data_IF_190730784708
#
_entry.id   IF_190730784708
#
_cell.length_a   1.000
_cell.length_b   1.000
_cell.length_c   1.000
_cell.angle_alpha   90.00
_cell.angle_beta   90.00
_cell.angle_gamma   90.00
#
_symmetry.space_group_name_H-M   'P 1'
#
loop_
_entity.id
_entity.type
_entity.pdbx_description
1 polymer ?
#
# COMPACT_ATOMS: atom_id res chain seq x y z
N UNK A 1 -34.01 -5.73 -20.95
CA UNK A 1 -31.96 -5.92 -21.23
C UNK A 1 -32.20 -5.51 -22.36
N UNK A 2 -31.35 -4.44 -22.79
CA UNK A 2 -30.58 -4.02 -24.18
C UNK A 2 -29.32 -4.27 -24.50
N UNK A 3 -28.99 -5.14 -25.48
CA UNK A 3 -27.66 -5.58 -26.43
C UNK A 3 -27.73 -4.59 -27.85
N UNK A 4 -26.17 -4.13 -27.47
CA UNK A 4 -26.39 -3.59 -28.72
C UNK A 4 -24.72 -3.77 -29.55
N UNK A 5 -24.75 -4.03 -30.68
CA UNK A 5 -23.01 -4.09 -31.32
C UNK A 5 -22.02 -3.03 -31.88
N UNK A 6 -21.15 -2.96 -31.20
CA UNK A 6 -20.05 -1.94 -31.98
C UNK A 6 -20.76 -0.32 -32.04
N UNK A 7 -20.24 0.54 -31.46
CA UNK A 7 -19.68 1.97 -31.49
C UNK A 7 -21.17 2.36 -31.20
N UNK A 8 -21.99 1.98 -30.27
CA UNK A 8 -23.44 2.18 -29.89
C UNK A 8 -23.48 2.58 -28.38
N UNK A 9 -24.48 3.34 -28.11
CA UNK A 9 -24.32 3.44 -26.28
C UNK A 9 -26.01 2.28 -26.23
N UNK A 10 -25.86 1.74 -25.05
CA UNK A 10 -26.78 0.57 -24.16
C UNK A 10 -27.37 1.12 -23.03
N UNK A 11 -28.01 2.23 -23.21
CA UNK A 11 -29.31 2.63 -21.30
C UNK A 11 -30.39 1.12 -21.49
N UNK A 12 -30.13 1.21 -20.07
CA UNK A 12 -31.20 0.40 -19.49
C UNK A 12 -31.47 0.87 -18.20
N UNK A 13 -33.01 1.44 -17.68
CA UNK A 13 -33.74 1.53 -16.64
C UNK A 13 -33.17 0.32 -15.30
N UNK A 14 -34.34 0.74 -14.43
CA UNK A 14 -34.10 0.15 -13.27
C UNK A 14 -34.26 -1.59 -13.08
N UNK A 15 -33.20 -2.29 -13.10
CA UNK A 15 -33.31 -3.55 -12.98
C UNK A 15 -33.12 -4.56 -14.39
N UNK A 16 -32.18 -3.37 -14.94
CA UNK A 16 -31.52 -3.42 -16.05
C UNK A 16 -30.30 -4.32 -16.67
N UNK A 17 -30.36 -4.96 -17.50
CA UNK A 17 -29.03 -5.68 -17.98
C UNK A 17 -28.82 -4.79 -19.27
N UNK A 18 -27.64 -4.49 -19.78
CA UNK A 18 -26.82 -3.45 -20.72
C UNK A 18 -25.97 -4.30 -21.13
N UNK A 19 -25.83 -4.72 -22.04
CA UNK A 19 -24.49 -5.47 -23.17
C UNK A 19 -24.58 -4.71 -24.26
N UNK A 20 -22.86 -4.44 -24.31
CA UNK A 20 -22.06 -3.65 -25.26
C UNK A 20 -21.11 -4.96 -26.17
N UNK A 21 -21.04 -4.80 -27.29
CA UNK A 21 -20.11 -5.45 -28.10
C UNK A 21 -18.65 -4.48 -28.06
N UNK A 22 -17.80 -4.18 -29.09
CA UNK A 22 -16.90 -3.92 -29.01
C UNK A 22 -16.78 -2.23 -29.15
N UNK A 23 -16.18 -1.02 -28.70
CA UNK A 23 -16.09 0.06 -28.84
C UNK A 23 -17.44 0.34 -28.50
N UNK A 24 -17.69 0.67 -27.23
CA UNK A 24 -19.33 1.43 -26.84
C UNK A 24 -19.48 1.51 -25.45
N UNK A 25 -21.02 2.17 -24.78
CA UNK A 25 -21.36 2.17 -23.74
C UNK A 25 -22.10 1.91 -23.07
N UNK A 26 -22.51 0.79 -22.06
CA UNK A 26 -23.00 0.68 -21.34
C UNK A 26 -23.86 1.16 -20.24
N UNK A 27 -24.72 1.79 -19.70
CA UNK A 27 -25.50 2.54 -18.74
C UNK A 27 -26.56 2.08 -18.13
N UNK A 28 -26.50 1.35 -17.13
CA UNK A 28 -27.80 0.92 -15.87
C UNK A 28 -28.28 1.85 -14.53
N UNK A 29 -29.27 2.26 -14.68
CA UNK A 29 -29.45 3.03 -13.54
C UNK A 29 -29.33 2.69 -12.24
N UNK A 30 -30.03 1.43 -11.47
CA UNK A 30 -30.69 0.99 -10.47
C UNK A 30 -30.85 -0.69 -10.40
N UNK A 31 -29.83 -1.70 -10.20
CA UNK A 31 -30.03 -2.57 -9.72
C UNK A 31 -29.48 -3.37 -10.81
N UNK A 32 -28.14 -3.95 -11.67
CA UNK A 32 -28.18 -5.10 -12.34
C UNK A 32 -26.40 -4.94 -12.59
N UNK A 33 -26.67 -5.45 -13.75
CA UNK A 33 -24.90 -6.08 -14.42
C UNK A 33 -25.12 -4.66 -16.30
N UNK A 34 -24.38 -4.29 -16.21
CA UNK A 34 -23.23 -3.92 -17.31
C UNK A 34 -22.24 -4.29 -17.72
N UNK A 35 -22.45 -4.74 -18.82
CA UNK A 35 -20.77 -5.81 -19.44
C UNK A 35 -21.07 -4.70 -21.04
N UNK A 36 -19.17 -4.60 -20.90
CA UNK A 36 -18.50 -4.44 -22.17
C UNK A 36 -17.54 -5.49 -22.60
N UNK A 37 -17.46 -5.43 -23.74
CA UNK A 37 -16.63 -7.08 -24.02
C UNK A 37 -15.18 -6.03 -24.27
N UNK A 38 -15.02 -4.86 -25.63
CA UNK A 38 -13.83 -4.33 -25.45
C UNK A 38 -13.71 -3.26 -26.29
N UNK A 39 -13.27 -2.39 -25.19
CA UNK A 39 -12.90 -0.70 -25.55
C UNK A 39 -14.12 -0.13 -25.37
N UNK A 40 -13.97 -0.04 -24.02
CA UNK A 40 -15.29 0.79 -23.89
C UNK A 40 -15.66 1.39 -22.49
N UNK A 41 -16.58 2.10 -21.76
CA UNK A 41 -17.04 2.33 -20.57
C UNK A 41 -18.50 1.26 -19.83
N UNK A 42 -18.39 0.98 -18.74
CA UNK A 42 -19.60 0.32 -18.34
C UNK A 42 -19.99 0.86 -16.89
N UNK A 43 -21.16 1.76 -16.65
CA UNK A 43 -21.75 2.02 -15.48
C UNK A 43 -22.68 1.82 -15.27
N UNK A 44 -22.97 1.57 -13.70
CA UNK A 44 -23.86 1.44 -13.13
C UNK A 44 -24.54 2.18 -11.65
N UNK A 45 -25.40 2.76 -11.88
CA UNK A 45 -25.82 3.98 -10.33
C UNK A 45 -25.41 3.13 -9.01
N UNK A 46 -26.43 2.35 -8.79
CA UNK A 46 -26.76 1.27 -7.34
C UNK A 46 -26.46 0.17 -7.73
N UNK A 47 -25.66 -1.10 -6.50
CA UNK A 47 -26.12 -2.60 -6.74
C UNK A 47 -25.88 -3.02 -7.97
N UNK A 48 -24.55 -2.90 -8.15
CA UNK A 48 -24.83 -3.68 -9.77
C UNK A 48 -23.11 -4.47 -9.82
N UNK A 49 -23.12 -5.10 -11.07
CA UNK A 49 -22.09 -5.39 -11.39
C UNK A 49 -21.67 -5.04 -12.78
N UNK A 50 -20.19 -4.66 -12.62
CA UNK A 50 -19.72 -3.81 -13.96
C UNK A 50 -18.55 -4.73 -14.89
N UNK A 51 -18.47 -5.62 -15.87
CA UNK A 51 -17.31 -5.81 -16.16
C UNK A 51 -16.96 -5.39 -17.68
N UNK A 52 -15.43 -4.91 -17.93
CA UNK A 52 -15.31 -4.53 -18.71
C UNK A 52 -14.08 -5.61 -19.28
N UNK A 53 -13.99 -6.10 -20.89
CA UNK A 53 -13.03 -6.92 -20.98
C UNK A 53 -11.72 -6.87 -21.23
N UNK A 54 -11.22 -5.75 -22.07
CA UNK A 54 -10.50 -5.25 -22.81
C UNK A 54 -10.27 -3.48 -23.01
N UNK A 55 -9.39 -2.73 -22.51
CA UNK A 55 -9.10 -1.52 -21.79
C UNK A 55 -10.64 -0.95 -22.26
N UNK A 56 -10.49 -0.28 -20.85
CA UNK A 56 -11.65 0.82 -20.74
C UNK A 56 -12.45 0.61 -18.57
N UNK A 57 -12.93 1.67 -18.94
CA UNK A 57 -13.80 1.92 -17.33
C UNK A 57 -15.13 1.59 -16.78
N UNK A 58 -15.08 0.61 -15.99
CA UNK A 58 -16.23 0.19 -14.92
C UNK A 58 -16.68 0.91 -13.80
N UNK A 59 -17.68 1.71 -13.76
CA UNK A 59 -17.75 2.51 -13.02
C UNK A 59 -18.79 2.23 -12.09
N UNK A 60 -19.43 2.01 -10.56
CA UNK A 60 -20.29 1.80 -9.67
C UNK A 60 -20.63 2.25 -8.71
N UNK A 61 -21.33 3.43 -8.50
CA UNK A 61 -21.94 4.15 -7.59
C UNK A 61 -21.68 3.87 -5.87
N UNK A 62 -22.60 2.97 -5.85
CA UNK A 62 -22.80 2.01 -4.64
C UNK A 62 -22.76 0.42 -4.41
N UNK A 63 -22.05 -0.12 -3.71
CA UNK A 63 -22.28 -1.53 -3.62
C UNK A 63 -22.35 -2.15 -4.45
N UNK A 64 -21.24 -3.68 -4.77
CA UNK A 64 -20.77 -4.72 -5.42
C UNK A 64 -19.66 -4.08 -6.31
N UNK A 65 -19.62 -4.54 -7.84
CA UNK A 65 -18.06 -4.98 -7.94
C UNK A 65 -17.82 -4.37 -9.68
N UNK A 66 -16.64 -3.67 -9.51
CA UNK A 66 -16.28 -2.72 -10.91
C UNK A 66 -14.90 -3.76 -11.57
N UNK A 67 -14.94 -4.98 -12.38
CA UNK A 67 -14.46 -5.12 -12.85
C UNK A 67 -13.66 -4.50 -14.41
N UNK A 68 -12.49 -4.69 -14.52
CA UNK A 68 -11.72 -4.53 -16.20
C UNK A 68 -10.41 -5.89 -16.06
N UNK A 69 -10.82 -6.29 -17.27
CA UNK A 69 -9.65 -7.51 -17.83
C UNK A 69 -8.21 -6.61 -18.17
N UNK A 70 -7.84 -6.70 -18.69
CA UNK A 70 -6.80 -5.71 -19.38
C UNK A 70 -6.52 -4.66 -19.18
N UNK A 71 -6.36 -3.62 -19.60
CA UNK A 71 -6.14 -2.79 -19.34
C UNK A 71 -7.27 -0.99 -18.85
N UNK A 72 -7.04 -0.68 -17.67
CA UNK A 72 -7.92 0.89 -17.61
C UNK A 72 -8.00 1.17 -16.33
N UNK A 73 -9.41 1.19 -15.64
CA UNK A 73 -9.58 1.86 -14.55
C UNK A 73 -11.05 1.44 -13.95
N UNK A 74 -10.99 1.09 -12.73
CA UNK A 74 -12.30 0.18 -12.11
C UNK A 74 -12.36 1.33 -11.09
N UNK A 75 -13.71 2.11 -10.85
CA UNK A 75 -13.95 2.46 -9.60
C UNK A 75 -15.14 2.61 -9.23
N UNK A 76 -15.57 2.11 -7.60
CA UNK A 76 -16.49 1.85 -6.76
C UNK A 76 -17.00 3.71 -5.79
N UNK A 77 -17.45 4.10 -5.52
CA UNK A 77 -18.01 5.02 -4.83
C UNK A 77 -17.59 4.71 -3.31
N UNK A 78 -18.64 3.86 -3.08
CA UNK A 78 -19.06 3.59 -1.41
C UNK A 78 -18.48 2.55 -0.59
N UNK A 79 -19.11 1.28 -1.30
CA UNK A 79 -18.97 -0.34 -0.89
C UNK A 79 -18.83 -1.44 -1.95
N UNK A 80 -17.03 -2.04 -1.66
CA UNK A 80 -17.12 -2.99 -3.33
C UNK A 80 -15.45 -3.16 -3.30
N UNK A 81 -15.64 -3.75 -4.52
CA UNK A 81 -14.78 -4.32 -5.49
C UNK A 81 -14.64 -3.84 -6.44
N UNK A 82 -13.38 -3.29 -6.42
CA UNK A 82 -12.34 -2.65 -7.73
C UNK A 82 -11.05 -3.57 -8.27
N UNK A 83 -11.31 -4.39 -9.81
CA UNK A 83 -10.52 -5.09 -9.93
C UNK A 83 -9.81 -4.44 -11.44
N UNK A 84 -8.35 -4.64 -11.72
CA UNK A 84 -8.08 -4.66 -13.09
C UNK A 84 -6.92 -5.70 -13.30
N UNK A 85 -7.01 -6.54 -14.00
CA UNK A 85 -5.99 -7.23 -14.52
C UNK A 85 -4.87 -7.62 -14.41
N UNK A 86 -4.60 -6.52 -15.23
CA UNK A 86 -3.03 -6.58 -15.82
C UNK A 86 -2.02 -4.42 -15.77
N UNK A 87 -2.98 -3.88 -15.99
CA UNK A 87 -2.18 -2.37 -15.78
C UNK A 87 -3.71 -1.35 -15.56
N UNK A 88 -3.25 -0.78 -15.06
CA UNK A 88 -4.12 0.73 -14.50
C UNK A 88 -4.84 0.77 -13.09
N UNK A 89 -5.86 1.76 -13.14
CA UNK A 89 -6.25 2.06 -11.79
C UNK A 89 -7.51 1.18 -10.97
N UNK A 90 -7.24 0.80 -9.52
CA UNK A 90 -8.56 0.46 -9.34
C UNK A 90 -9.09 1.62 -7.63
N UNK A 91 -10.16 2.07 -7.67
CA UNK A 91 -10.44 2.67 -6.91
C UNK A 91 -11.76 2.53 -5.90
N UNK A 92 -11.42 2.79 -4.44
CA UNK A 92 -12.92 2.06 -3.70
C UNK A 92 -12.68 3.19 -2.77
N UNK A 93 -14.32 4.32 -2.61
CA UNK A 93 -13.85 5.40 -2.00
C UNK A 93 -14.19 5.21 -0.31
N UNK A 94 -15.13 4.42 -0.34
CA UNK A 94 -15.29 4.16 1.65
C UNK A 94 -14.40 2.95 2.26
N UNK A 95 -15.41 1.88 1.79
CA UNK A 95 -15.30 0.22 2.19
C UNK A 95 -14.90 -0.52 1.35
N UNK A 96 -14.34 -1.23 1.33
CA UNK A 96 -13.96 -2.50 0.18
C UNK A 96 -12.29 -2.81 -0.57
N UNK A 97 -12.60 -3.14 -1.40
CA UNK A 97 -11.44 -3.69 -1.82
C UNK A 97 -10.58 -3.48 -3.08
N UNK A 98 -9.75 -2.93 -3.42
CA UNK A 98 -9.25 -2.41 -4.60
C UNK A 98 -7.63 -3.42 -4.99
N UNK A 99 -7.69 -4.15 -6.37
CA UNK A 99 -6.80 -4.81 -6.88
C UNK A 99 -6.29 -4.60 -8.64
N UNK A 100 -5.29 -4.52 -8.21
CA UNK A 100 -4.44 -4.29 -9.70
C UNK A 100 -3.57 -5.35 -9.75
N UNK A 101 -3.58 -6.32 -10.86
CA UNK A 101 -2.81 -7.56 -10.95
C UNK A 101 -1.31 -7.15 -11.56
N UNK A 102 -0.79 -6.56 -11.61
CA UNK A 102 0.00 -6.28 -12.76
C UNK A 102 0.49 -5.03 -12.55
N UNK A 103 0.64 -4.04 -12.78
CA UNK A 103 0.98 -2.81 -12.85
C UNK A 103 0.29 -1.73 -12.26
N UNK A 104 0.40 -0.66 -11.61
CA UNK A 104 -0.23 0.31 -11.53
C UNK A 104 -1.34 0.53 -10.06
N UNK A 105 -2.44 1.24 -10.00
CA UNK A 105 -2.58 1.68 -8.43
C UNK A 105 -3.81 1.12 -8.38
N UNK A 106 -3.63 0.86 -6.93
CA UNK A 106 -5.08 0.45 -5.91
C UNK A 106 -4.65 1.54 -4.69
N UNK A 107 -6.30 2.06 -4.72
CA UNK A 107 -6.73 2.82 -3.46
C UNK A 107 -7.90 2.37 -2.69
N UNK A 108 -8.01 3.01 -1.44
CA UNK A 108 -9.47 2.35 -0.78
C UNK A 108 -9.11 3.88 0.16
N UNK A 109 -10.12 4.78 -0.03
CA UNK A 109 -10.46 6.04 0.97
C UNK A 109 -10.72 6.12 2.18
N UNK A 110 -10.75 5.16 2.82
CA UNK A 110 -11.30 5.32 4.27
C UNK A 110 -10.83 3.52 5.25
N UNK A 111 -11.70 2.64 4.60
CA UNK A 111 -11.50 1.06 5.20
C UNK A 111 -11.38 -0.23 3.75
N UNK A 112 -10.26 -0.61 4.04
CA UNK A 112 -10.12 -1.87 3.49
C UNK A 112 -8.79 -2.18 2.42
N UNK A 113 -8.42 -2.60 1.57
CA UNK A 113 -7.37 -3.51 0.99
C UNK A 113 -7.34 -2.84 0.15
N UNK A 114 -5.88 -2.22 -0.29
CA UNK A 114 -5.45 -1.85 -1.68
C UNK A 114 -4.08 -3.02 -1.60
N UNK A 115 -4.34 -3.76 -3.05
CA UNK A 115 -2.99 -4.69 -3.23
C UNK A 115 -2.90 -4.66 -5.01
N UNK A 116 -1.47 -4.98 -5.13
CA UNK A 116 -0.69 -4.50 -6.44
C UNK A 116 0.16 -6.00 -6.54
N UNK A 117 -0.54 -6.41 -7.84
CA UNK A 117 0.54 -7.39 -7.66
C UNK A 117 1.97 -7.58 -8.23
N UNK A 118 2.56 -6.40 -8.84
CA UNK A 118 3.92 -6.44 -9.30
C UNK A 118 4.66 -4.77 -8.89
N UNK A 119 4.09 -3.99 -10.17
CA UNK A 119 4.38 -2.89 -9.80
C UNK A 119 3.54 -1.69 -10.07
N UNK A 120 3.81 -0.94 -8.71
CA UNK A 120 3.25 0.11 -8.33
C UNK A 120 2.71 0.74 -7.01
N UNK A 121 1.66 1.13 -6.67
CA UNK A 121 0.98 1.74 -5.84
C UNK A 121 0.03 1.38 -4.88
N UNK A 122 -0.04 1.23 -3.70
CA UNK A 122 -1.41 0.24 -3.20
C UNK A 122 -1.37 1.67 -1.93
N UNK A 123 -2.37 2.19 -1.61
CA UNK A 123 -2.94 3.60 -0.97
C UNK A 123 -4.01 3.19 -0.23
N UNK A 124 -4.44 3.14 0.99
CA UNK A 124 -5.58 3.18 2.04
C UNK A 124 -5.20 4.38 3.02
N UNK A 125 -6.57 4.74 3.07
CA UNK A 125 -6.91 6.62 4.04
C UNK A 125 -6.84 6.40 5.57
N UNK A 126 -7.43 5.37 5.98
CA UNK A 126 -7.53 5.55 7.59
C UNK A 126 -7.43 4.05 8.41
N UNK A 127 -8.23 2.61 7.80
CA UNK A 127 -8.30 1.14 8.88
C UNK A 127 -7.80 0.62 7.18
N UNK A 128 -7.12 0.03 7.51
CA UNK A 128 -6.60 -1.67 6.25
C UNK A 128 -5.14 -1.90 6.28
N UNK A 129 -5.20 -2.41 4.72
CA UNK A 129 -4.32 -3.00 4.27
C UNK A 129 -3.82 -2.39 3.32
N UNK A 130 -2.43 -2.29 2.89
CA UNK A 130 -2.11 -2.28 1.63
C UNK A 130 -0.52 -2.73 1.45
N UNK A 131 -0.58 -3.81 0.01
CA UNK A 131 -0.01 -4.75 -0.24
C UNK A 131 0.56 -4.39 -1.89
N UNK A 132 2.05 -4.63 -1.65
CA UNK A 132 2.57 -4.83 -3.19
C UNK A 132 3.96 -5.20 -3.67
N UNK A 133 3.92 -6.68 -4.03
CA UNK A 133 4.18 -7.59 -4.57
C UNK A 133 5.54 -7.14 -5.10
N UNK A 134 6.41 -6.78 -5.65
CA UNK A 134 7.49 -6.63 -5.86
C UNK A 134 7.90 -5.90 -6.01
N UNK A 135 7.62 -4.40 -6.56
CA UNK A 135 8.42 -3.02 -6.67
C UNK A 135 7.46 -1.84 -6.32
N UNK A 136 7.28 -0.86 -5.97
CA UNK A 136 6.45 0.53 -5.74
C UNK A 136 6.48 0.57 -4.47
N UNK A 137 4.89 1.62 -4.00
CA UNK A 137 4.79 1.67 -2.68
C UNK A 137 3.66 1.47 -2.46
N UNK A 138 3.47 0.82 -0.62
CA UNK A 138 2.18 0.83 -0.20
C UNK A 138 2.37 2.01 0.81
N UNK A 139 0.97 2.31 1.15
CA UNK A 139 1.11 3.95 2.24
C UNK A 139 -0.42 3.56 2.81
N UNK A 140 -0.30 3.29 4.08
CA UNK A 140 -1.33 3.62 4.89
C UNK A 140 -1.43 4.79 5.83
N UNK A 141 -2.27 5.28 5.83
CA UNK A 141 -3.02 6.91 6.77
C UNK A 141 -3.11 6.87 8.35
N UNK A 142 -3.70 5.88 8.99
CA UNK A 142 -3.88 5.75 10.15
C UNK A 142 -4.28 4.17 10.41
N UNK A 143 -3.83 3.74 11.46
CA UNK A 143 -4.17 2.08 11.85
C UNK A 143 -4.30 1.54 10.84
N UNK A 144 -3.53 0.73 10.42
CA UNK A 144 -3.45 -0.45 9.42
C UNK A 144 -2.04 -1.15 8.70
N UNK A 145 -1.71 -1.68 7.97
CA UNK A 145 -0.70 -2.44 7.48
C UNK A 145 -0.31 -2.18 6.01
N UNK A 146 1.08 -1.80 5.79
CA UNK A 146 1.48 -1.71 5.09
C UNK A 146 2.84 -2.79 4.16
N UNK A 147 2.41 -4.10 3.47
CA UNK A 147 3.42 -4.90 3.26
C UNK A 147 4.07 -5.00 1.93
N UNK A 148 4.94 -4.81 1.78
CA UNK A 148 6.00 -5.16 0.69
C UNK A 148 7.10 -6.40 0.93
N UNK A 149 6.75 -6.99 -0.62
CA UNK A 149 7.41 -8.13 -0.71
C UNK A 149 9.29 -8.07 -0.99
N UNK A 150 9.31 -7.33 -2.04
CA UNK A 150 10.67 -7.12 -2.31
C UNK A 150 10.83 -5.41 -2.71
N UNK A 151 11.98 -4.95 -3.06
CA UNK A 151 12.35 -3.61 -3.58
C UNK A 151 11.68 -2.62 -3.68
N UNK A 152 11.15 -2.04 -2.36
CA UNK A 152 9.97 -1.25 -2.37
C UNK A 152 9.30 -0.30 -1.51
N UNK A 153 9.31 0.42 -0.98
CA UNK A 153 8.74 1.69 0.18
C UNK A 153 6.80 1.45 0.63
N UNK A 154 7.32 1.11 2.45
CA UNK A 154 6.54 1.21 3.21
C UNK A 154 6.46 2.18 3.74
N UNK A 155 5.24 2.99 3.69
CA UNK A 155 4.69 4.43 4.34
C UNK A 155 3.85 4.15 5.19
N UNK A 156 3.85 4.44 6.98
CA UNK A 156 2.46 4.20 7.60
C UNK A 156 2.43 5.49 8.46
N UNK A 157 1.24 5.81 8.40
CA UNK A 157 0.62 6.89 9.72
C UNK A 157 1.06 6.86 10.79
N UNK A 158 -0.03 7.00 11.84
CA UNK A 158 -0.41 6.68 13.67
C UNK A 158 -0.40 5.20 13.48
N UNK A 159 0.10 4.70 14.73
CA UNK A 159 -0.14 3.34 15.11
C UNK A 159 -0.39 2.37 14.20
N UNK A 160 0.45 2.43 13.14
CA UNK A 160 0.80 1.10 12.18
C UNK A 160 1.82 0.00 11.98
N UNK A 161 1.76 -0.54 11.63
CA UNK A 161 3.37 -1.82 10.84
C UNK A 161 3.05 -1.68 9.36
N UNK A 162 4.39 -1.37 9.19
CA UNK A 162 5.09 -1.78 8.11
C UNK A 162 6.18 -2.92 7.69
N UNK A 163 5.42 -3.84 6.71
CA UNK A 163 6.36 -5.09 6.71
C UNK A 163 7.37 -4.89 5.48
N UNK A 164 8.48 -4.65 5.11
CA UNK A 164 9.32 -5.11 4.22
C UNK A 164 9.96 -6.10 3.99
N UNK A 165 10.06 -6.57 3.15
CA UNK A 165 10.89 -8.30 2.55
C UNK A 165 12.68 -7.50 2.36
N UNK A 166 13.12 -8.30 1.45
CA UNK A 166 14.66 -7.49 0.71
C UNK A 166 14.12 -6.25 0.51
N UNK A 167 15.37 -5.26 0.88
CA UNK A 167 15.62 -4.26 0.15
C UNK A 167 14.16 -3.32 0.22
N UNK A 168 14.28 -2.42 0.98
CA UNK A 168 13.14 -1.14 1.16
C UNK A 168 13.41 -0.35 2.13
N UNK A 169 12.60 0.50 2.02
CA UNK A 169 12.44 2.25 3.28
C UNK A 169 11.10 2.05 4.01
N UNK A 170 10.92 1.86 5.34
CA UNK A 170 10.07 2.38 6.13
C UNK A 170 10.21 3.61 6.49
N UNK A 171 9.02 4.64 6.57
CA UNK A 171 8.39 5.78 7.32
C UNK A 171 7.57 6.56 8.25
N UNK A 172 7.97 7.18 9.19
CA UNK A 172 6.98 7.49 10.31
C UNK A 172 6.25 6.50 11.28
N UNK A 173 4.97 7.10 12.01
CA UNK A 173 5.28 6.33 13.45
C UNK A 173 4.59 5.11 13.40
N UNK A 174 5.94 3.92 13.77
CA UNK A 174 5.28 2.60 14.19
C UNK A 174 6.23 1.82 14.21
N UNK A 175 5.35 0.42 14.20
CA UNK A 175 6.58 -0.39 14.34
C UNK A 175 7.56 -1.33 13.18
N UNK A 176 8.31 -1.09 12.48
CA UNK A 176 9.25 -1.60 11.29
C UNK A 176 9.69 -2.91 11.04
N UNK A 177 9.39 -3.65 10.49
CA UNK A 177 9.88 -4.93 10.36
C UNK A 177 10.64 -5.06 8.72
N UNK A 178 11.89 -5.30 9.04
CA UNK A 178 12.69 -5.19 7.60
C UNK A 178 13.13 -6.24 7.63
N UNK A 179 13.13 -6.75 6.41
CA UNK A 179 14.20 -7.96 5.85
C UNK A 179 15.57 -7.47 5.79
N UNK A 180 16.18 -8.70 4.89
CA UNK A 180 17.58 -8.45 5.38
C UNK A 180 18.33 -7.10 3.74
N UNK A 181 18.99 -6.49 4.55
CA UNK A 181 20.04 -5.48 3.49
C UNK A 181 19.08 -4.52 3.25
N UNK A 182 18.02 -4.74 4.46
CA UNK A 182 16.69 -3.03 4.09
C UNK A 182 17.17 -1.81 5.32
N UNK A 183 16.60 -0.40 4.95
CA UNK A 183 16.14 0.51 6.13
C UNK A 183 15.43 0.53 6.60
N UNK A 184 15.16 1.69 7.87
CA UNK A 184 14.27 1.84 8.50
C UNK A 184 14.35 2.93 9.16
N UNK A 185 13.27 4.13 8.91
CA UNK A 185 13.85 5.26 9.51
C UNK A 185 12.30 5.44 10.51
N UNK A 186 12.63 4.69 11.70
CA UNK A 186 10.82 5.24 12.51
C UNK A 186 11.85 5.91 13.24
N UNK A 187 10.28 6.66 13.63
CA UNK A 187 10.18 7.91 14.81
C UNK A 187 10.24 7.90 16.38
N UNK A 188 10.23 8.64 17.21
CA UNK A 188 10.52 8.71 19.15
C UNK A 188 9.44 7.68 19.48
N UNK A 189 9.48 6.87 20.44
CA UNK A 189 8.85 5.69 20.83
C UNK A 189 8.46 4.49 20.41
N UNK A 190 9.37 4.59 19.18
CA UNK A 190 8.99 2.77 18.30
C UNK A 190 9.83 1.76 18.06
N UNK A 191 9.91 1.02 17.51
CA UNK A 191 10.52 -0.14 17.27
C UNK A 191 10.90 -0.76 15.77
N UNK A 192 12.20 -0.83 15.32
CA UNK A 192 12.34 -0.98 14.54
C UNK A 192 13.34 -2.50 14.44
N UNK A 193 12.58 -3.52 13.84
CA UNK A 193 13.54 -4.97 13.93
C UNK A 193 13.80 -5.53 12.73
N UNK A 194 15.25 -5.86 12.15
CA UNK A 194 15.67 -6.05 11.08
C UNK A 194 16.60 -7.24 10.80
N UNK A 195 16.68 -7.59 9.77
CA UNK A 195 17.42 -9.19 9.79
C UNK A 195 19.02 -8.87 9.35
N UNK A 196 19.70 -9.38 8.58
CA UNK A 196 21.48 -9.59 8.33
C UNK A 196 21.36 -8.09 7.39
N UNK A 197 22.50 -7.17 7.36
CA UNK A 197 23.13 -6.28 7.33
C UNK A 197 22.02 -5.05 6.83
N UNK A 198 20.45 -5.20 7.52
CA UNK A 198 20.12 -3.69 8.07
C UNK A 198 20.69 -2.61 8.14
N UNK A 199 19.90 -1.48 8.35
CA UNK A 199 20.08 0.00 9.17
C UNK A 199 18.75 0.56 9.42
N UNK A 200 18.74 0.10 10.55
CA UNK A 200 17.69 1.10 11.42
C UNK A 200 18.30 2.54 12.36
N UNK A 201 17.27 2.99 12.05
CA UNK A 201 17.19 4.66 12.49
C UNK A 201 16.16 4.98 12.89
N UNK A 202 16.35 4.94 14.68
CA UNK A 202 15.59 5.39 15.27
C UNK A 202 15.50 6.27 16.14
N UNK A 203 14.47 7.15 16.65
CA UNK A 203 14.25 8.37 17.42
C UNK A 203 14.29 7.80 18.68
N UNK A 204 13.97 9.34 19.63
CA UNK A 204 14.09 9.24 21.04
C UNK A 204 13.31 7.94 21.60
N UNK A 205 13.85 7.40 22.73
CA UNK A 205 13.37 6.28 23.35
C UNK A 205 12.79 5.35 22.18
N UNK A 206 13.16 4.89 21.29
CA UNK A 206 12.93 3.86 20.70
C UNK A 206 13.78 2.61 20.61
N UNK A 207 13.60 1.94 20.12
CA UNK A 207 14.15 0.43 20.06
C UNK A 207 14.33 -0.11 18.49
N UNK A 208 15.86 -0.29 18.32
CA UNK A 208 16.38 -0.45 17.29
C UNK A 208 17.01 -2.08 17.52
N UNK A 209 16.78 -3.42 16.88
CA UNK A 209 16.72 -5.05 16.92
C UNK A 209 17.66 -5.16 15.16
N UNK A 210 18.83 -5.21 15.40
CA UNK A 210 19.51 -5.39 14.17
C UNK A 210 20.50 -6.78 13.76
N UNK A 211 19.79 -7.38 12.47
CA UNK A 211 20.80 -8.78 12.64
C UNK A 211 22.37 -9.14 12.35
N UNK A 212 22.84 -9.81 11.73
CA UNK A 212 24.42 -9.72 11.70
C UNK A 212 24.83 -8.52 10.86
N UNK A 213 26.15 -8.09 11.15
CA UNK A 213 26.69 -6.93 10.29
C UNK A 213 25.44 -5.79 10.15
N UNK A 214 24.63 -5.70 10.97
CA UNK A 214 23.80 -4.29 10.95
C UNK A 214 24.59 -3.16 11.35
N UNK A 215 23.11 -1.85 11.58
CA UNK A 215 23.87 -0.56 11.75
C UNK A 215 22.47 -0.31 12.39
N UNK A 216 22.66 0.34 13.60
CA UNK A 216 21.70 0.74 14.26
C UNK A 216 21.85 2.18 15.17
N UNK A 217 21.13 2.88 14.75
CA UNK A 217 21.15 4.30 15.17
C UNK A 217 20.26 4.69 15.68
N UNK A 218 20.26 5.17 17.42
CA UNK A 218 19.15 5.59 18.38
C UNK A 218 19.46 6.77 18.85
N UNK A 219 18.25 7.51 18.80
CA UNK A 219 18.03 8.57 19.77
C UNK A 219 18.52 8.73 21.22
N UNK A 220 17.84 9.83 21.74
CA UNK A 220 18.13 9.98 23.43
C UNK A 220 17.22 8.92 23.88
N UNK A 221 17.39 8.27 24.89
CA UNK A 221 16.94 7.21 25.82
C UNK A 221 16.27 5.99 25.36
N UNK A 222 17.18 6.07 24.35
CA UNK A 222 16.97 4.61 23.19
C UNK A 222 17.51 3.75 23.83
N UNK A 223 17.14 1.63 22.93
CA UNK A 223 18.04 1.00 23.00
C UNK A 223 18.51 0.43 21.72
N UNK A 224 19.69 -0.05 22.02
CA UNK A 224 20.18 -1.05 20.61
C UNK A 224 20.51 -2.05 20.73
N UNK A 225 20.12 -3.25 19.92
CA UNK A 225 20.53 -4.61 19.98
C UNK A 225 21.12 -4.66 18.74
N UNK A 226 22.17 -5.21 18.87
CA UNK A 226 22.76 -5.98 17.02
C UNK A 226 23.23 -6.97 17.99
N UNK A 227 23.84 -8.33 16.52
CA UNK A 227 24.21 -9.51 16.63
C UNK A 227 25.52 -9.62 15.72
N UNK A 228 26.65 -10.24 16.39
CA UNK A 228 27.67 -10.32 15.34
C UNK A 228 28.25 -9.31 14.54
N UNK A 229 29.23 -8.39 14.70
CA UNK A 229 30.24 -7.40 13.64
C UNK A 229 29.12 -6.22 13.56
N UNK A 230 28.38 -5.95 14.20
CA UNK A 230 27.36 -4.54 13.98
C UNK A 230 28.48 -3.36 14.25
N UNK A 231 27.55 -2.49 13.87
CA UNK A 231 27.84 -0.52 13.96
C UNK A 231 26.89 -0.08 14.94
N UNK A 232 26.80 0.27 16.46
CA UNK A 232 25.96 1.35 16.77
C UNK A 232 26.52 2.95 17.26
N UNK A 233 25.35 3.86 16.68
CA UNK A 233 25.47 5.14 17.63
C UNK A 233 23.86 5.47 18.09
N UNK A 234 24.73 5.76 19.19
CA UNK A 234 23.59 6.73 20.36
C UNK A 234 23.36 7.39 20.85
N UNK A 235 22.28 8.06 20.76
CA UNK A 235 22.06 9.48 21.73
C UNK A 235 22.69 9.54 23.16
N UNK A 236 22.21 10.29 24.28
CA UNK A 236 22.64 10.35 25.65
C UNK A 236 21.68 9.59 26.66
N UNK A 237 21.84 8.90 27.56
CA UNK A 237 21.10 7.90 28.20
C UNK A 237 20.81 6.84 27.68
N UNK A 238 21.80 6.04 27.40
CA UNK A 238 20.87 4.77 26.52
C UNK A 238 21.35 3.38 26.90
N UNK A 239 21.28 2.03 26.30
CA UNK A 239 21.64 0.81 26.81
C UNK A 239 21.62 0.00 25.21
N UNK A 240 22.93 -0.54 25.47
CA UNK A 240 23.43 -1.82 24.55
C UNK A 240 23.48 -3.17 24.93
N UNK A 241 22.57 -4.11 24.02
CA UNK A 241 22.96 -5.68 24.97
C UNK A 241 23.90 -6.43 23.53
N UNK A 242 25.13 -6.25 23.98
CA UNK A 242 26.00 -7.15 22.79
C UNK A 242 27.38 -8.05 22.93
N UNK A 243 27.49 -9.13 22.57
CA UNK A 243 28.56 -9.25 22.24
C UNK A 243 29.39 -9.80 20.77
N UNK A 244 30.80 -8.69 20.68
CA UNK A 244 31.56 -7.70 19.52
C UNK A 244 31.33 -6.74 18.70
N UNK A 245 29.90 -5.72 19.42
CA UNK A 245 29.98 -5.03 18.61
C UNK A 245 31.19 -3.59 18.34
N UNK A 246 31.14 -2.79 17.09
CA UNK A 246 32.05 -1.19 17.28
C UNK A 246 31.06 -0.20 18.10
N UNK A 247 31.27 0.59 18.63
CA UNK A 247 30.41 1.41 19.10
C UNK A 247 31.12 3.13 18.67
N UNK A 248 30.15 3.86 18.17
CA UNK A 248 30.81 5.39 18.17
C UNK A 248 29.83 6.39 18.66
N UNK A 249 30.54 6.85 19.43
CA UNK A 249 30.14 8.01 20.44
C UNK A 249 29.41 9.84 19.82
N UNK A 250 28.22 10.41 19.91
CA UNK A 250 28.12 11.92 19.70
C UNK A 250 28.83 12.37 21.24
N UNK A 251 29.41 12.86 21.19
CA UNK A 251 29.75 13.59 23.00
C UNK A 251 28.70 15.15 22.12
N UNK A 252 28.12 15.84 23.50
CA UNK A 252 27.63 16.72 23.57
C UNK A 252 28.94 17.72 23.17
N UNK A 253 28.54 18.96 21.96
CA UNK A 253 29.09 20.12 22.11
C UNK A 253 29.72 21.12 23.26
N UNK A 254 30.34 20.70 23.72
CA UNK A 254 31.09 21.72 24.94
C UNK A 254 31.68 22.90 24.27
N UNK A 255 30.52 23.78 23.58
CA UNK A 255 31.04 25.02 23.34
C UNK A 255 31.62 25.72 25.15
N UNK A 256 32.68 25.29 24.65
CA UNK A 256 33.54 26.72 25.73
C UNK A 256 33.75 27.75 25.14
N UNK A 257 32.22 28.83 25.69
CA UNK A 257 32.55 30.14 25.36
C UNK A 257 33.73 30.51 26.61
N UNK A 258 34.39 31.47 25.93
CA UNK A 258 36.00 32.18 25.73
C UNK A 258 35.26 33.40 26.46
#
# INVERSE_FOLDING_TARGET
MAKVRDHRTANVGDHGTANVGHHGTANVDHHRTAKVRDHGTANVGDHGTVNVGHHGIANVGHHRTANVGHQGTANVGHQGTANVGHQGTANVGRHGTANVGHQGTANVGHQGTANVGHQGTANVGRHGTANVGHQGTANVGHQGTANIRQQANANVGDYETANVGDQGTVGHQGTANVGDHGTANVGNHETANFGDHGTANVGDYGIADVGDYGIADVGDYGIADVVDHGTVDVGDHWTVNESYCSLTLNPPLIKLDS
#
